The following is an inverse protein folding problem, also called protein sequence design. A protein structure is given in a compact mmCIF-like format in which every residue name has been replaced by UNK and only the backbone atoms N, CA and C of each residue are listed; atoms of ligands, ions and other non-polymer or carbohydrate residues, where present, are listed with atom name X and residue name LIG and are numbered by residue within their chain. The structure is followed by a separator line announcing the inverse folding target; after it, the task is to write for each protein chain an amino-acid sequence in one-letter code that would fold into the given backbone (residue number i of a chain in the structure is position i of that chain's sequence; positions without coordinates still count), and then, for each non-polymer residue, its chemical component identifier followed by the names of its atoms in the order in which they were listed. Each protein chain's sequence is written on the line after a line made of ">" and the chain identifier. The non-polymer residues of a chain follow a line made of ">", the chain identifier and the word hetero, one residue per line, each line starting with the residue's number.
data_IF_667018732669
#
_entry.id   IF_667018732669
#
_cell.length_a   1.000
_cell.length_b   1.000
_cell.length_c   1.000
_cell.angle_alpha   90.00
_cell.angle_beta   90.00
_cell.angle_gamma   90.00
#
_symmetry.space_group_name_H-M   'P 1'
#
loop_
_entity.id
_entity.type
_entity.pdbx_description
1 polymer ?
#
# COMPACT_ATOMS: atom_id res chain seq x y z
N UNK A 1 9.25 29.36 -29.33
CA UNK A 1 9.40 28.28 -28.71
C UNK A 1 9.43 28.50 -27.59
N UNK A 2 8.59 27.82 -26.56
CA UNK A 2 8.78 28.32 -24.80
C UNK A 2 10.31 27.30 -24.76
N UNK A 3 11.30 28.25 -24.18
CA UNK A 3 12.61 27.73 -23.55
C UNK A 3 12.08 27.09 -22.70
N UNK A 4 13.22 26.13 -22.30
CA UNK A 4 13.38 25.00 -20.89
C UNK A 4 13.81 26.31 -19.83
N UNK A 5 13.02 26.25 -18.75
CA UNK A 5 12.99 27.36 -17.80
C UNK A 5 13.77 26.21 -16.62
N UNK A 6 15.00 26.39 -15.93
CA UNK A 6 15.49 25.50 -14.58
C UNK A 6 14.84 26.07 -13.70
N UNK A 7 14.35 27.00 -13.43
CA UNK A 7 13.98 27.37 -12.43
C UNK A 7 12.51 26.82 -11.95
N UNK A 8 11.92 27.37 -13.02
CA UNK A 8 10.41 26.53 -13.17
C UNK A 8 10.28 25.12 -13.00
N UNK A 9 11.61 24.13 -13.47
CA UNK A 9 11.50 22.80 -12.76
C UNK A 9 11.79 22.54 -11.07
N UNK A 10 12.71 23.50 -10.28
CA UNK A 10 12.89 23.52 -9.00
C UNK A 10 12.12 23.45 -8.66
N UNK A 11 10.39 25.00 -8.92
CA UNK A 11 9.21 24.65 -8.22
C UNK A 11 8.35 23.86 -8.55
N UNK A 12 8.88 23.33 -9.83
CA UNK A 12 8.10 21.76 -10.00
C UNK A 12 8.19 20.71 -8.84
N UNK A 13 9.52 20.44 -8.43
CA UNK A 13 9.85 19.69 -7.79
C UNK A 13 9.45 19.74 -5.97
N UNK A 14 9.28 21.22 -6.10
CA UNK A 14 9.08 21.73 -4.37
C UNK A 14 7.68 21.83 -3.98
N UNK A 15 6.58 21.98 -5.28
CA UNK A 15 5.31 22.52 -4.92
C UNK A 15 4.47 21.40 -5.75
N UNK A 16 4.96 20.29 -6.52
CA UNK A 16 4.17 19.49 -6.79
C UNK A 16 3.62 18.21 -5.88
N UNK A 17 2.55 18.33 -5.63
CA UNK A 17 2.05 17.09 -4.37
C UNK A 17 2.28 15.38 -5.11
N UNK A 18 2.52 15.72 -6.39
CA UNK A 18 2.47 14.39 -6.56
C UNK A 18 3.82 13.90 -6.65
N UNK A 19 5.08 14.97 -6.65
CA UNK A 19 6.11 14.53 -6.33
C UNK A 19 6.81 14.70 -5.14
N UNK A 20 5.85 14.45 -3.97
CA UNK A 20 6.06 14.92 -2.81
C UNK A 20 5.45 13.54 -2.21
N UNK A 21 4.26 12.92 -2.75
CA UNK A 21 3.42 11.64 -2.41
C UNK A 21 4.12 10.68 -2.64
N UNK A 22 5.11 10.60 -3.98
CA UNK A 22 6.16 9.33 -4.54
C UNK A 22 7.06 9.38 -3.43
N UNK A 23 8.01 10.60 -3.24
CA UNK A 23 9.09 10.39 -2.46
C UNK A 23 8.36 9.92 -0.88
N UNK A 24 7.21 10.73 -0.33
CA UNK A 24 6.87 9.83 1.24
C UNK A 24 6.69 8.67 0.81
N UNK A 25 5.60 7.94 0.25
CA UNK A 25 5.98 6.59 -0.29
C UNK A 25 7.03 5.52 -0.34
N UNK A 26 7.94 6.55 -1.25
CA UNK A 26 9.24 5.04 -0.90
C UNK A 26 9.85 5.69 0.35
N UNK A 27 9.66 6.64 0.75
CA UNK A 27 10.15 6.64 2.44
C UNK A 27 9.72 5.47 3.34
N UNK A 28 8.00 5.80 3.79
CA UNK A 28 7.62 5.14 4.21
C UNK A 28 7.37 3.09 4.23
N UNK A 29 8.27 2.95 2.32
CA UNK A 29 8.03 1.42 2.13
C UNK A 29 9.82 1.03 2.47
N UNK A 30 10.14 1.98 2.69
CA UNK A 30 11.87 1.66 2.81
C UNK A 30 11.17 1.18 4.56
N UNK A 31 10.93 1.97 5.15
CA UNK A 31 10.63 1.90 6.58
C UNK A 31 10.03 0.85 7.37
N UNK A 32 8.50 0.96 6.69
CA UNK A 32 7.66 -0.68 7.37
C UNK A 32 8.81 -1.82 6.02
N UNK A 33 9.15 -1.68 5.13
CA UNK A 33 10.03 -2.95 4.73
C UNK A 33 11.29 -3.21 5.99
N UNK A 34 12.04 -2.53 6.35
CA UNK A 34 12.93 -2.69 7.28
C UNK A 34 12.49 -3.26 8.95
N UNK A 35 11.22 -2.85 9.41
CA UNK A 35 10.62 -3.52 10.29
C UNK A 35 9.98 -4.65 10.42
N UNK A 36 9.22 -5.06 8.99
CA UNK A 36 8.66 -6.13 8.89
C UNK A 36 9.85 -6.96 8.20
N UNK A 37 10.79 -7.05 8.11
CA UNK A 37 12.13 -8.22 7.68
C UNK A 37 12.34 -9.12 8.48
N UNK A 38 12.27 -8.80 9.48
CA UNK A 38 12.53 -10.21 10.53
C UNK A 38 11.14 -11.53 10.50
N UNK A 39 9.90 -10.75 9.70
CA UNK A 39 8.76 -11.65 9.46
C UNK A 39 9.17 -12.25 7.62
N UNK A 40 10.51 -11.73 7.15
CA UNK A 40 9.85 -12.30 5.84
C UNK A 40 8.76 -11.53 4.80
N UNK A 41 8.54 -10.15 5.30
CA UNK A 41 7.66 -9.42 4.91
C UNK A 41 7.99 -8.07 4.24
N UNK A 42 7.62 -7.95 3.04
CA UNK A 42 7.38 -6.16 2.77
C UNK A 42 6.43 -5.68 3.18
N UNK A 43 6.62 -4.25 3.06
CA UNK A 43 5.18 -3.71 3.28
C UNK A 43 4.10 -3.72 2.30
N UNK A 44 4.68 -3.68 1.36
CA UNK A 44 3.59 -4.46 0.07
C UNK A 44 2.62 -5.37 0.85
N UNK A 45 3.41 -6.47 1.22
CA UNK A 45 3.08 -7.67 0.69
C UNK A 45 2.13 -8.13 2.53
N UNK A 46 2.54 -6.78 3.37
CA UNK A 46 1.71 -7.04 4.31
C UNK A 46 0.54 -6.20 4.24
N UNK A 47 0.27 -5.11 3.71
CA UNK A 47 -0.57 -4.03 3.15
C UNK A 47 -1.82 -5.50 2.11
N UNK A 48 -1.49 -6.24 1.79
CA UNK A 48 -2.28 -7.16 0.75
C UNK A 48 -2.66 -8.22 1.55
N UNK A 49 -1.86 -9.05 2.44
CA UNK A 49 -2.81 -9.79 3.34
C UNK A 49 -3.46 -9.07 4.28
N UNK A 50 -3.11 -7.71 4.81
CA UNK A 50 -4.60 -7.14 5.24
C UNK A 50 -5.80 -6.82 4.91
N UNK A 51 -5.36 -6.13 3.28
CA UNK A 51 -6.33 -6.07 2.76
C UNK A 51 -7.01 -7.26 2.33
N UNK A 52 -6.85 -8.73 1.61
CA UNK A 52 -7.32 -9.86 1.47
C UNK A 52 -8.52 -10.27 2.94
N UNK A 53 -7.93 -10.41 4.27
CA UNK A 53 -7.84 -10.43 5.56
C UNK A 53 -9.20 -9.92 5.94
N UNK A 54 -9.01 -8.22 5.43
CA UNK A 54 -10.40 -7.53 5.53
C UNK A 54 -11.28 -7.96 5.08
N UNK A 55 -11.36 -8.39 3.56
CA UNK A 55 -12.58 -8.40 2.53
C UNK A 55 -12.34 -9.81 2.28
N UNK A 56 -12.46 -10.84 3.06
CA UNK A 56 -12.45 -12.72 2.65
C UNK A 56 -13.40 -12.71 1.53
N UNK A 57 -12.40 -13.71 0.40
CA UNK A 57 -13.42 -13.67 -0.92
C UNK A 57 -13.08 -12.34 -1.51
N UNK A 58 -12.75 -11.47 -1.72
CA UNK A 58 -12.65 -10.02 -2.31
C UNK A 58 -12.06 -10.79 -4.05
N UNK A 59 -11.94 -10.10 -4.71
CA UNK A 59 -11.04 -10.63 -5.84
C UNK A 59 -10.28 -9.95 -6.31
N UNK A 60 -9.26 -10.16 -7.12
CA UNK A 60 -8.11 -9.33 -7.80
C UNK A 60 -8.32 -8.00 -7.58
N UNK A 61 -9.30 -8.06 -9.15
CA UNK A 61 -10.25 -6.60 -9.25
C UNK A 61 -10.42 -5.53 -8.12
N UNK A 62 -11.20 -6.24 -7.63
CA UNK A 62 -11.83 -5.19 -6.17
C UNK A 62 -10.48 -4.82 -5.38
N UNK A 63 -9.50 -5.80 -5.34
CA UNK A 63 -8.55 -5.84 -4.19
C UNK A 63 -7.47 -4.84 -5.07
N UNK A 64 -7.20 -4.49 -6.48
CA UNK A 64 -6.76 -4.01 -7.25
C UNK A 64 -6.90 -2.14 -7.12
N UNK A 65 -8.72 -2.17 -7.37
CA UNK A 65 -9.32 -0.88 -7.78
C UNK A 65 -9.02 -0.55 -5.85
N UNK A 66 -9.14 -0.58 -4.88
CA UNK A 66 -9.13 -0.38 -3.75
C UNK A 66 -7.87 0.17 -3.32
N UNK A 67 -6.82 -0.68 -3.68
CA UNK A 67 -4.94 -0.41 -4.01
C UNK A 67 -4.66 0.80 -4.66
N UNK A 68 -5.40 0.76 -5.98
CA UNK A 68 -5.50 1.84 -6.74
C UNK A 68 -3.80 1.29 -7.83
N UNK A 69 -3.97 -0.05 -8.05
CA UNK A 69 -2.71 -0.31 -8.87
C UNK A 69 -3.85 -1.53 -9.85
N UNK A 70 -2.87 -1.49 -10.82
CA UNK A 70 -3.18 -2.09 -11.99
C UNK A 70 -3.53 -4.15 -11.25
N UNK A 71 -4.28 -4.18 -11.87
CA UNK A 71 -4.71 -6.09 -11.61
C UNK A 71 -3.52 -6.99 -12.09
N UNK A 72 -2.14 -6.68 -13.21
CA UNK A 72 -1.70 -7.31 -13.55
C UNK A 72 -0.06 -7.13 -12.82
N UNK A 73 0.03 -5.93 -11.93
CA UNK A 73 0.87 -5.47 -11.26
C UNK A 73 0.68 -6.59 -9.99
N UNK A 74 -0.86 -6.46 -9.54
CA UNK A 74 -1.26 -7.20 -8.13
C UNK A 74 -0.92 -8.88 -8.30
N UNK A 75 -1.38 -8.95 -9.77
CA UNK A 75 -1.59 -10.36 -9.70
C UNK A 75 -0.25 -11.04 -9.57
N UNK A 76 1.07 -10.49 -10.04
CA UNK A 76 2.07 -10.79 -9.74
C UNK A 76 2.70 -11.02 -7.72
N UNK A 77 2.55 -10.31 -7.32
CA UNK A 77 2.65 -9.92 -5.77
C UNK A 77 1.27 -11.12 -5.17
N UNK A 78 0.13 -11.13 -5.51
CA UNK A 78 -0.68 -12.26 -5.36
C UNK A 78 -0.16 -13.91 -5.14
N UNK A 79 0.32 -13.69 -6.19
CA UNK A 79 1.01 -15.21 -6.97
C UNK A 79 2.15 -15.76 -5.85
N UNK A 80 2.94 -14.18 -5.68
CA UNK A 80 4.16 -14.72 -4.85
C UNK A 80 3.22 -15.16 -3.40
N UNK A 81 2.38 -14.59 -2.72
CA UNK A 81 1.93 -14.72 -1.78
C UNK A 81 1.19 -16.24 -1.47
N UNK A 82 0.48 -16.36 -3.24
CA UNK A 82 0.27 -17.82 -3.32
C UNK A 82 1.34 -19.28 -3.36
N UNK A 83 2.37 -18.63 -3.44
CA UNK A 83 3.83 -19.70 -3.44
C UNK A 83 4.16 -19.77 -2.19
N UNK A 84 3.96 -18.90 -1.37
CA UNK A 84 3.82 -19.33 -0.26
C UNK A 84 3.29 -19.93 1.10
N UNK A 85 1.91 -20.11 0.87
CA UNK A 85 0.98 -20.77 1.08
C UNK A 85 0.59 -19.69 2.55
N UNK A 86 0.00 -18.61 1.74
CA UNK A 86 -0.37 -17.47 2.41
C UNK A 86 -1.41 -17.11 2.00
N UNK A 87 -2.05 -17.12 1.07
CA UNK A 87 -3.29 -16.79 0.19
C UNK A 87 -3.64 -18.02 -0.46
N UNK A 88 -4.96 -18.45 -0.68
CA UNK A 88 -5.78 -19.20 -1.14
C UNK A 88 -6.67 -18.02 -2.30
N UNK A 89 -6.70 -19.09 -4.00
CA UNK A 89 -7.06 -18.12 -5.05
C UNK A 89 -7.71 -18.70 -5.61
N UNK A 90 -8.98 -19.42 -5.25
CA UNK A 90 -10.65 -20.00 -5.77
C UNK A 90 -11.62 -19.43 -6.10
N UNK A 91 -12.65 -20.53 -6.50
CA UNK A 91 -13.49 -20.28 -7.82
C UNK A 91 -13.62 -19.05 -8.85
N UNK A 92 -14.47 -18.75 -9.23
CA UNK A 92 -14.46 -17.57 -10.53
C UNK A 92 -14.24 -18.45 -11.86
N UNK A 93 -14.74 -17.17 -12.96
CA UNK A 93 -13.70 -17.69 -14.19
C UNK A 93 -12.57 -16.40 -14.05
N UNK A 94 -11.48 -17.42 -15.04
CA UNK A 94 -10.10 -16.77 -14.96
C UNK A 94 -9.22 -15.93 -13.43
N UNK A 95 -8.39 -15.96 -13.84
CA UNK A 95 -7.52 -15.59 -12.74
C UNK A 95 -8.02 -14.01 -12.02
N UNK A 96 -8.23 -13.44 -12.71
CA UNK A 96 -9.00 -11.96 -11.95
C UNK A 96 -10.57 -12.15 -11.39
N UNK A 97 -11.30 -13.32 -11.78
CA UNK A 97 -12.46 -13.57 -11.14
C UNK A 97 -12.01 -14.06 -9.59
N UNK A 98 -11.35 -15.19 -9.20
CA UNK A 98 -10.93 -15.35 -8.67
C UNK A 98 -11.10 -14.80 -7.03
N UNK A 99 -11.44 -15.74 -6.03
CA UNK A 99 -11.86 -15.15 -4.74
C UNK A 99 -10.19 -15.33 -3.92
N UNK A 100 -10.15 -14.31 -3.60
CA UNK A 100 -8.69 -14.56 -2.17
C UNK A 100 -8.98 -14.56 -0.91
N UNK A 101 -8.37 -15.35 -0.74
CA UNK A 101 -8.85 -16.14 1.01
C UNK A 101 -7.37 -16.14 1.68
N UNK A 102 -6.90 -15.74 2.27
CA UNK A 102 -5.99 -15.65 4.14
C UNK A 102 -6.01 -17.58 4.20
N UNK A 103 -4.76 -17.93 3.84
CA UNK A 103 -4.65 -19.61 4.70
C UNK A 103 -4.49 -19.64 6.35
N UNK A 104 -4.59 -20.91 6.35
CA UNK A 104 -3.97 -20.87 8.25
C UNK A 104 -2.91 -20.09 8.67
N UNK A 105 -1.57 -20.01 7.32
CA UNK A 105 -0.46 -19.53 7.53
C UNK A 105 -0.07 -18.18 7.09
N UNK A 106 -1.23 -17.40 6.69
CA UNK A 106 -1.26 -16.01 6.28
C UNK A 106 -1.79 -15.41 6.74
N UNK A 107 -2.90 -16.08 7.72
CA UNK A 107 -3.34 -15.94 9.62
C UNK A 107 -2.83 -15.41 10.50
N UNK A 108 -1.77 -16.27 10.61
CA UNK A 108 -1.09 -16.29 11.95
C UNK A 108 0.10 -15.42 11.41
N UNK A 109 0.82 -15.53 10.07
CA UNK A 109 1.72 -14.31 10.01
C UNK A 109 0.82 -12.60 9.86
N UNK A 110 -0.27 -12.52 9.52
CA UNK A 110 -0.42 -11.45 10.06
C UNK A 110 -0.74 -11.30 10.95
N UNK A 111 -1.32 -12.28 12.07
CA UNK A 111 -1.24 -12.24 13.54
C UNK A 111 -0.17 -11.72 14.17
N UNK A 112 1.39 -12.34 13.50
CA UNK A 112 2.65 -11.88 13.94
C UNK A 112 3.08 -10.49 13.69
N UNK A 113 2.63 -9.81 12.23
CA UNK A 113 2.95 -8.63 11.74
C UNK A 113 2.01 -7.61 12.50
N UNK A 114 1.12 -7.83 13.21
CA UNK A 114 0.37 -6.87 13.33
C UNK A 114 0.82 -6.05 14.78
N UNK A 115 1.62 -6.68 15.68
CA UNK A 115 2.48 -6.22 16.85
C UNK A 115 3.30 -4.86 16.36
N UNK A 116 4.19 -5.77 15.52
CA UNK A 116 5.51 -5.08 14.68
C UNK A 116 4.84 -3.72 14.06
N UNK A 117 3.56 -3.63 13.46
CA UNK A 117 2.86 -2.45 12.64
C UNK A 117 2.58 -1.45 13.84
N UNK A 118 1.82 -2.02 14.80
CA UNK A 118 1.85 -1.16 16.42
C UNK A 118 2.97 -0.18 16.39
N UNK A 119 3.75 -1.01 16.38
CA UNK A 119 5.15 -0.62 17.20
C UNK A 119 5.67 0.64 16.10
N UNK A 120 5.72 0.22 14.96
CA UNK A 120 6.27 0.75 13.82
C UNK A 120 5.54 2.55 13.86
N UNK A 121 3.82 2.01 13.74
CA UNK A 121 3.13 3.46 13.75
C UNK A 121 3.03 4.14 14.94
N UNK A 122 3.87 3.83 16.50
CA UNK A 122 3.83 4.48 17.23
C UNK A 122 5.45 5.29 17.53
N UNK A 123 6.03 4.66 17.01
CA UNK A 123 7.56 5.17 16.65
C UNK A 123 7.22 6.19 15.64
N UNK A 124 6.82 6.20 14.83
CA UNK A 124 6.25 7.61 13.67
C UNK A 124 5.55 8.61 14.49
N UNK A 125 4.39 7.88 14.79
CA UNK A 125 3.95 9.44 16.16
C UNK A 125 4.63 10.17 17.52
N UNK A 126 5.69 9.10 18.10
CA UNK A 126 6.62 10.05 18.85
C UNK A 126 7.86 10.51 18.01
N UNK A 127 8.36 10.43 16.97
CA UNK A 127 9.01 11.27 16.08
C UNK A 127 8.40 12.83 15.49
N UNK A 128 6.60 12.11 14.95
CA UNK A 128 6.57 13.21 14.22
C UNK A 128 5.24 14.23 15.47
N UNK A 129 4.96 13.78 16.26
CA UNK A 129 3.65 13.99 16.94
C UNK A 129 2.34 13.32 16.37
N UNK A 130 1.23 12.72 17.76
CA UNK A 130 0.37 12.38 17.34
C UNK A 130 -0.87 13.19 16.72
N UNK A 131 -1.21 14.30 17.17
CA UNK A 131 -1.85 15.18 16.19
C UNK A 131 -1.59 15.61 14.54
N UNK A 132 -0.11 15.69 14.56
CA UNK A 132 0.65 16.09 13.50
C UNK A 132 0.38 14.51 12.24
N UNK A 133 0.68 13.13 12.43
CA UNK A 133 0.17 12.39 12.12
C UNK A 133 -1.18 12.07 11.88
N UNK A 134 -1.95 12.01 12.33
CA UNK A 134 -3.29 12.13 12.50
C UNK A 134 -3.94 12.76 11.28
N UNK A 135 -3.27 14.28 11.20
CA UNK A 135 -3.42 15.38 10.30
C UNK A 135 -3.18 14.86 8.73
N UNK A 136 -1.48 14.61 8.70
CA UNK A 136 -0.92 13.94 7.65
C UNK A 136 -1.98 13.06 6.79
N UNK A 137 -1.84 11.74 7.98
CA UNK A 137 -3.33 10.74 7.19
C UNK A 137 -4.31 11.31 6.45
N UNK A 138 -5.23 12.17 7.44
CA UNK A 138 -6.39 12.67 6.86
C UNK A 138 -5.82 13.56 5.54
N UNK A 139 -5.05 14.36 5.26
CA UNK A 139 -4.54 15.12 4.10
C UNK A 139 -4.19 14.49 3.15
N UNK A 140 -3.40 12.94 3.49
CA UNK A 140 -3.33 12.17 2.40
C UNK A 140 -4.52 11.59 1.52
N UNK A 141 -5.25 11.35 2.18
CA UNK A 141 -6.58 11.01 2.18
C UNK A 141 -7.49 11.69 1.40
N UNK A 142 -7.49 13.13 1.75
CA UNK A 142 -8.47 14.18 0.92
C UNK A 142 -7.87 14.34 -0.13
N UNK A 143 -6.28 14.53 -0.49
CA UNK A 143 -5.05 14.95 -1.39
C UNK A 143 -5.58 13.43 -2.62
N UNK A 144 -5.58 12.35 -2.29
CA UNK A 144 -5.98 11.05 -3.14
C UNK A 144 -7.68 11.32 -3.95
N UNK A 145 -8.74 11.62 -3.15
CA UNK A 145 -9.85 12.30 -3.03
C UNK A 145 -10.48 12.66 -4.26
N UNK A 146 -9.18 14.30 -3.94
CA UNK A 146 -9.30 15.06 -4.74
C UNK A 146 -8.75 14.96 -6.11
N UNK A 147 -7.60 14.13 -6.52
CA UNK A 147 -7.13 13.75 -7.91
C UNK A 147 -7.86 12.84 -7.87
N UNK A 148 -8.39 11.83 -7.64
CA UNK A 148 -9.66 11.05 -7.98
C UNK A 148 -10.85 11.86 -8.88
N UNK A 149 -11.26 12.78 -8.28
CA UNK A 149 -12.64 13.71 -8.58
C UNK A 149 -11.93 14.53 -9.61
N UNK A 150 -10.80 14.79 -9.75
CA UNK A 150 -10.51 15.51 -11.18
C UNK A 150 -10.16 14.76 -12.49
N UNK A 151 -10.46 13.24 -12.29
CA UNK A 151 -10.17 12.24 -13.79
C UNK A 151 -11.82 12.27 -14.25
N UNK A 152 -12.08 12.74 -13.18
CA UNK A 152 -13.98 12.63 -13.88
C UNK A 152 -14.61 13.50 -14.62
#
# INVERSE_FOLDING_TARGET
>A
MKGFDPEALKNVAAECPGFQARATARSLTRYYNACFKPLGLTAEQFSLLVGIGEAEGTTLVELADKAGVDATTLSRSVQNLESRDLVDATGGRGRAGKQLTLTASGRRLVADALPVWRSAKAELAGRMGDKELHSARQAMAELAKAAESARA
#
